data_IF_667682489864
#
_entry.id   IF_667682489864
#
_cell.length_a   1.000
_cell.length_b   1.000
_cell.length_c   1.000
_cell.angle_alpha   90.00
_cell.angle_beta   90.00
_cell.angle_gamma   90.00
#
_symmetry.space_group_name_H-M   'P 1'
#
loop_
_entity.id
_entity.type
_entity.pdbx_description
1 polymer ?
#
# COMPACT_ATOMS: atom_id res chain seq x y z
N UNK A 1 5.07 -9.34 -4.37
CA UNK A 1 3.06 -10.00 -4.67
C UNK A 1 3.34 -9.72 -5.94
N UNK A 2 2.18 -10.87 -6.82
CA UNK A 2 2.11 -10.79 -8.28
C UNK A 2 0.26 -10.85 -8.28
N UNK A 3 0.13 -9.83 -9.38
CA UNK A 3 -1.34 -9.92 -10.21
C UNK A 3 -1.44 -9.83 -12.13
N UNK A 4 -2.39 -10.23 -12.06
CA UNK A 4 -2.39 -9.98 -13.69
C UNK A 4 -3.93 -9.10 -13.91
N UNK A 5 -3.55 -8.17 -14.44
CA UNK A 5 -4.71 -7.21 -15.24
C UNK A 5 -5.22 -7.74 -15.74
N UNK A 6 -6.07 -7.89 -15.57
CA UNK A 6 -7.18 -8.91 -16.70
C UNK A 6 -7.65 -7.63 -17.97
N UNK A 7 -7.80 -6.53 -17.44
CA UNK A 7 -8.52 -5.52 -18.94
C UNK A 7 -7.24 -4.99 -19.48
N UNK A 8 -6.02 -5.43 -19.14
CA UNK A 8 -4.82 -4.77 -19.94
C UNK A 8 -3.85 -6.26 -20.18
N UNK A 9 -3.71 -7.53 -19.48
CA UNK A 9 -3.24 -8.51 -20.01
C UNK A 9 -1.73 -8.45 -19.06
N UNK A 10 -1.89 -7.20 -18.32
CA UNK A 10 -0.02 -7.15 -17.63
C UNK A 10 -0.34 -7.93 -16.42
N UNK A 11 0.75 -8.84 -16.35
CA UNK A 11 1.27 -8.99 -14.98
C UNK A 11 1.99 -8.28 -14.15
N UNK A 12 1.72 -7.53 -13.50
CA UNK A 12 2.52 -6.59 -11.91
C UNK A 12 3.15 -7.19 -10.92
N UNK A 13 3.93 -6.95 -11.30
CA UNK A 13 4.92 -7.55 -9.49
C UNK A 13 5.55 -6.42 -8.90
N UNK A 14 4.76 -6.34 -7.59
CA UNK A 14 4.62 -5.34 -6.39
C UNK A 14 5.46 -5.58 -5.53
N UNK A 15 6.38 -4.63 -4.72
CA UNK A 15 7.00 -4.43 -3.74
C UNK A 15 6.55 -3.36 -2.72
N UNK A 16 5.55 -3.78 -1.96
CA UNK A 16 4.86 -3.09 -0.82
C UNK A 16 5.61 -2.63 0.69
N UNK A 17 5.14 -1.74 1.31
CA UNK A 17 5.57 -1.41 2.73
C UNK A 17 3.72 -1.09 3.16
N UNK A 18 3.60 -2.14 4.29
CA UNK A 18 2.74 -1.35 5.15
C UNK A 18 2.63 -0.16 5.56
N UNK A 19 1.49 0.43 6.13
CA UNK A 19 1.25 1.67 6.68
C UNK A 19 0.18 1.77 7.45
N UNK A 20 -0.23 2.84 8.62
CA UNK A 20 -1.12 3.02 9.32
C UNK A 20 -2.48 2.91 8.23
N UNK A 21 -3.67 2.77 8.97
CA UNK A 21 -4.97 2.94 8.28
C UNK A 21 -5.18 1.99 7.01
N UNK A 22 -4.62 1.02 7.05
CA UNK A 22 -4.98 0.34 5.61
C UNK A 22 -4.27 0.69 4.23
N UNK A 23 -2.71 1.19 4.53
CA UNK A 23 -2.26 2.04 3.33
C UNK A 23 -0.85 1.13 3.15
N UNK A 24 -0.96 1.11 2.02
CA UNK A 24 0.35 0.99 1.27
C UNK A 24 1.16 1.65 0.74
N UNK A 25 2.54 1.66 0.76
CA UNK A 25 3.43 2.32 0.23
C UNK A 25 4.12 1.40 -0.78
N UNK A 26 3.73 1.96 -1.68
CA UNK A 26 4.79 0.92 -3.25
C UNK A 26 6.34 1.62 -2.96
N UNK A 27 6.96 1.06 -2.85
CA UNK A 27 8.58 0.55 -2.83
C UNK A 27 8.93 -0.05 -4.13
N UNK A 28 8.27 -0.61 -4.75
CA UNK A 28 8.79 -1.13 -6.49
C UNK A 28 7.41 -1.64 -6.91
N UNK A 29 7.50 -1.12 -8.47
CA UNK A 29 6.51 -1.49 -9.15
C UNK A 29 6.94 -2.14 -10.59
N UNK A 30 6.82 -3.67 -10.45
CA UNK A 30 7.38 -3.89 -12.41
C UNK A 30 5.82 -4.12 -12.84
N UNK A 31 6.06 -4.21 -14.43
CA UNK A 31 4.95 -4.48 -15.17
C UNK A 31 5.29 -5.38 -16.05
N UNK A 32 4.84 -6.64 -16.86
CA UNK A 32 4.94 -7.03 -17.51
C UNK A 32 3.76 -7.07 -18.82
N UNK A 33 4.15 -6.79 -19.72
CA UNK A 33 2.73 -7.09 -20.75
C UNK A 33 2.30 -7.35 -21.58
N UNK A 34 3.22 -8.90 -21.93
CA UNK A 34 2.74 -10.08 -22.82
C UNK A 34 3.29 -11.21 -21.43
N UNK A 35 2.96 -12.48 -21.80
CA UNK A 35 3.50 -13.39 -21.01
C UNK A 35 4.63 -14.12 -21.49
N UNK A 36 5.80 -13.40 -22.19
CA UNK A 36 6.68 -13.73 -22.73
C UNK A 36 7.68 -13.01 -22.44
N UNK A 37 7.02 -11.86 -22.16
CA UNK A 37 8.18 -10.56 -21.97
C UNK A 37 9.00 -10.52 -20.43
N UNK A 38 10.05 -9.71 -20.90
CA UNK A 38 10.56 -9.04 -19.06
C UNK A 38 10.03 -8.21 -18.34
N UNK A 39 9.84 -8.41 -17.21
CA UNK A 39 9.42 -7.23 -16.12
C UNK A 39 9.91 -6.48 -16.08
N UNK A 40 9.24 -5.43 -16.74
CA UNK A 40 10.21 -3.63 -16.79
C UNK A 40 9.69 -3.03 -15.34
N UNK A 41 10.34 -1.96 -14.91
CA UNK A 41 10.91 -1.21 -13.31
C UNK A 41 9.62 0.32 -14.09
N UNK A 42 8.82 0.36 -13.70
CA UNK A 42 7.65 1.60 -13.90
C UNK A 42 7.64 2.54 -12.47
N UNK A 43 9.16 2.93 -12.77
CA UNK A 43 9.11 4.34 -11.17
C UNK A 43 8.57 5.65 -10.99
N UNK A 44 7.78 5.46 -12.59
CA UNK A 44 6.57 6.96 -12.07
C UNK A 44 5.14 6.00 -11.03
N UNK A 45 5.44 4.95 -11.07
CA UNK A 45 4.30 4.08 -9.84
C UNK A 45 5.17 3.95 -8.53
N UNK A 46 6.38 4.14 -8.23
CA UNK A 46 7.23 3.90 -7.17
C UNK A 46 6.86 5.15 -6.57
N UNK A 47 6.93 4.78 -5.17
CA UNK A 47 6.66 6.18 -3.88
C UNK A 47 5.56 6.84 -3.60
N UNK A 48 4.39 5.69 -4.05
CA UNK A 48 2.64 6.17 -3.87
C UNK A 48 2.21 5.56 -2.64
N UNK A 49 1.58 6.49 -1.62
CA UNK A 49 0.77 5.82 -0.83
C UNK A 49 -0.66 5.78 -1.36
N UNK A 50 -1.40 4.62 -1.57
CA UNK A 50 -2.43 4.25 -1.81
C UNK A 50 -3.00 3.41 -0.51
N UNK A 51 -4.76 3.62 -0.60
CA UNK A 51 -5.13 2.52 0.33
C UNK A 51 -4.97 0.81 -0.41
N UNK A 52 -5.06 -0.01 0.52
CA UNK A 52 -4.86 -1.31 -0.19
C UNK A 52 -5.86 -1.47 -1.06
N UNK A 53 -7.38 -1.60 -0.14
CA UNK A 53 -8.58 -2.21 -1.42
C UNK A 53 -8.28 -1.49 -2.82
N UNK A 54 -7.70 -0.15 -3.37
CA UNK A 54 -7.57 -0.17 -4.49
C UNK A 54 -6.59 -1.10 -5.64
N UNK A 55 -5.81 -1.67 -4.92
CA UNK A 55 -5.10 -3.06 -5.56
C UNK A 55 -6.04 -3.91 -5.68
N UNK A 56 -6.90 -3.83 -5.43
CA UNK A 56 -8.30 -5.26 -5.54
C UNK A 56 -7.30 -6.78 -6.03
N UNK A 57 -6.53 -6.99 -4.46
CA UNK A 57 -6.25 -8.51 -4.62
C UNK A 57 -6.73 -9.30 -4.25
N UNK A 58 -6.32 -10.71 -4.52
CA UNK A 58 -7.69 -11.40 -4.12
C UNK A 58 -7.08 -11.68 -2.61
N UNK A 59 -5.83 -11.51 -2.20
CA UNK A 59 -5.10 -11.63 -0.34
C UNK A 59 -5.71 -10.52 -0.19
N UNK A 60 -6.02 -10.97 1.39
CA UNK A 60 -6.46 -10.02 2.40
C UNK A 60 -4.71 -8.75 2.70
N UNK A 61 -5.42 -7.83 3.32
CA UNK A 61 -4.07 -6.79 3.90
C UNK A 61 -3.86 -7.44 4.94
N UNK A 62 -4.51 -8.44 5.95
CA UNK A 62 -4.07 -8.78 7.49
C UNK A 62 -2.92 -10.22 6.76
N UNK A 63 -3.42 -10.76 5.34
CA UNK A 63 -2.75 -11.87 5.13
C UNK A 63 -1.10 -11.60 4.51
N UNK A 64 -1.59 -10.38 4.00
CA UNK A 64 -0.45 -10.11 3.50
C UNK A 64 0.85 -8.86 4.44
N UNK A 65 0.47 -8.58 5.38
CA UNK A 65 0.77 -7.86 6.24
C UNK A 65 0.71 -8.12 7.57
N UNK A 66 1.03 -9.28 7.64
CA UNK A 66 0.45 -10.18 9.38
C UNK A 66 1.02 -8.66 10.59
N UNK A 67 2.28 -8.69 10.25
CA UNK A 67 2.73 -7.08 11.20
C UNK A 67 1.72 -5.89 10.95
N UNK A 68 1.25 -5.23 10.23
CA UNK A 68 0.25 -4.44 9.29
C UNK A 68 -0.70 -4.13 10.69
N UNK A 69 -1.27 -4.94 11.93
CA UNK A 69 -1.45 -4.43 13.16
C UNK A 69 -0.99 -4.05 13.88
N UNK A 70 -0.01 -3.72 13.58
CA UNK A 70 1.01 -3.46 14.79
C UNK A 70 1.34 -1.92 14.67
N UNK A 71 0.58 -1.44 13.26
CA UNK A 71 0.79 -0.14 13.00
C UNK A 71 -0.58 0.55 13.50
N UNK A 72 -1.99 -0.21 13.62
CA UNK A 72 -3.28 0.36 13.67
C UNK A 72 -2.90 0.79 15.56
N UNK A 73 -2.45 0.34 16.11
CA UNK A 73 -2.40 0.45 17.98
C UNK A 73 -1.92 1.16 17.61
N UNK A 74 -0.60 1.69 16.58
CA UNK A 74 0.47 3.00 16.97
C UNK A 74 -0.43 4.12 16.39
N UNK A 75 -1.38 4.31 15.38
CA UNK A 75 -1.78 5.50 14.86
C UNK A 75 -3.30 5.72 15.44
N UNK A 76 -3.62 5.27 16.17
CA UNK A 76 -4.52 5.11 17.45
C UNK A 76 -3.87 6.14 18.54
N UNK A 77 -2.29 5.94 18.80
CA UNK A 77 -2.14 6.71 20.01
C UNK A 77 -1.44 7.84 19.35
N UNK A 78 -0.88 8.37 18.48
CA UNK A 78 -1.13 9.86 17.79
C UNK A 78 -1.96 10.73 17.52
N UNK A 79 -3.38 9.97 16.71
CA UNK A 79 -4.49 10.62 16.63
C UNK A 79 -5.75 11.00 17.88
N UNK A 80 -4.62 11.09 19.29
CA UNK A 80 -5.14 12.06 20.26
C UNK A 80 -5.16 13.54 19.95
N UNK A 81 -6.64 14.25 20.28
CA UNK A 81 -6.56 15.64 20.00
C UNK A 81 -5.71 16.68 21.12
N UNK A 82 -4.94 16.76 20.86
CA UNK A 82 -4.17 17.99 21.48
C UNK A 82 -5.20 18.60 22.12
N UNK A 83 -5.80 18.98 23.28
CA UNK A 83 -7.20 19.77 23.97
C UNK A 83 -5.86 20.96 24.16
N UNK A 84 -6.09 22.19 23.45
CA UNK A 84 -4.92 23.49 23.21
C UNK A 84 -6.16 24.28 24.23
N UNK A 85 -5.30 24.12 25.86
CA UNK A 85 -5.80 24.45 26.54
C UNK A 85 -5.52 26.00 26.72
N UNK A 86 -6.35 26.79 25.59
CA UNK A 86 -6.47 28.47 25.08
C UNK A 86 -6.49 29.23 26.92
N UNK A 87 -5.58 29.78 27.55
CA UNK A 87 -5.28 30.40 28.63
C UNK A 87 -5.53 31.53 28.31
N UNK A 88 -7.04 31.69 29.01
CA UNK A 88 -7.82 33.33 29.30
C UNK A 88 -7.31 33.85 30.24
N UNK A 89 -6.65 35.32 29.37
CA UNK A 89 -5.67 36.01 30.43
C UNK A 89 -7.60 36.89 31.34
#
# INVERSE_FOLDING_TARGET
MERTLEATGSTVRLVLEPRPEKQVFIVEYRRRRKPEGRFERVKSEEGKCLPFDLLNLDQGYEELFPQGGLFEEAAEADAAPKKVRRSRR
#
